data_IF_236036589565
#
_entry.id   IF_236036589565
#
_cell.length_a   1.000
_cell.length_b   1.000
_cell.length_c   1.000
_cell.angle_alpha   90.00
_cell.angle_beta   90.00
_cell.angle_gamma   90.00
#
_symmetry.space_group_name_H-M   'P 1'
#
loop_
_entity.id
_entity.type
_entity.pdbx_description
1 polymer ?
#
# COMPACT_ATOMS: atom_id res chain seq x y z
N UNK A 1 -2.26 5.28 -38.54
CA UNK A 1 -3.31 5.06 -37.65
C UNK A 1 -4.15 6.46 -37.54
N UNK A 2 -4.88 6.78 -37.43
CA UNK A 2 -5.23 8.41 -37.43
C UNK A 2 -5.90 9.01 -36.21
N UNK A 3 -4.89 10.54 -37.08
CA UNK A 3 -5.57 11.57 -35.98
C UNK A 3 -6.58 11.64 -34.80
N UNK A 4 -7.22 10.75 -35.38
CA UNK A 4 -8.80 10.93 -34.72
C UNK A 4 -8.47 9.97 -32.84
N UNK A 5 -7.33 9.36 -33.10
CA UNK A 5 -6.96 8.47 -32.20
C UNK A 5 -6.21 9.37 -30.90
N UNK A 6 -5.56 9.64 -31.77
CA UNK A 6 -4.48 10.61 -31.17
C UNK A 6 -5.24 12.13 -30.38
N UNK A 7 -6.28 12.52 -30.89
CA UNK A 7 -6.97 13.73 -30.79
C UNK A 7 -7.88 13.03 -29.50
N UNK A 8 -8.74 11.85 -29.67
CA UNK A 8 -9.53 11.60 -28.53
C UNK A 8 -8.19 11.10 -27.26
N UNK A 9 -7.64 10.49 -27.33
CA UNK A 9 -6.03 10.54 -26.73
C UNK A 9 -5.85 11.45 -25.80
N UNK A 10 -5.55 13.03 -26.14
CA UNK A 10 -4.95 14.16 -25.73
C UNK A 10 -6.40 14.61 -25.46
N UNK A 11 -7.32 14.71 -25.21
CA UNK A 11 -8.51 15.25 -24.92
C UNK A 11 -8.56 14.29 -23.61
N UNK A 12 -9.04 13.14 -23.58
CA UNK A 12 -8.96 11.87 -22.61
C UNK A 12 -7.42 11.83 -21.49
N UNK A 13 -6.42 12.51 -21.86
CA UNK A 13 -5.49 12.72 -21.45
C UNK A 13 -5.23 13.95 -20.95
N UNK A 14 -5.97 15.09 -21.44
CA UNK A 14 -5.91 16.67 -20.81
C UNK A 14 -7.04 16.23 -19.81
N UNK A 15 -8.23 15.97 -19.66
CA UNK A 15 -9.40 15.69 -18.84
C UNK A 15 -9.00 14.99 -17.82
N UNK A 16 -8.18 13.79 -17.59
CA UNK A 16 -7.66 13.01 -16.40
C UNK A 16 -6.74 13.87 -15.86
N UNK A 17 -5.88 14.89 -16.19
CA UNK A 17 -4.55 15.59 -15.83
C UNK A 17 -5.00 16.56 -15.15
N UNK A 18 -6.43 16.91 -15.56
CA UNK A 18 -6.93 18.50 -14.74
C UNK A 18 -8.01 17.91 -13.72
N UNK A 19 -8.14 16.34 -13.57
CA UNK A 19 -8.89 15.64 -12.33
C UNK A 19 -8.01 15.19 -11.31
N UNK A 20 -6.56 15.68 -11.54
CA UNK A 20 -5.80 15.43 -10.81
C UNK A 20 -4.35 16.58 -10.30
N UNK A 21 -5.13 17.72 -9.57
CA UNK A 21 -4.30 18.13 -9.02
C UNK A 21 -4.07 18.22 -7.52
N UNK A 22 -2.82 18.30 -7.32
CA UNK A 22 -2.64 18.20 -5.41
C UNK A 22 -3.39 19.63 -5.10
N UNK A 23 -4.12 19.79 -4.02
CA UNK A 23 -4.76 20.76 -3.09
C UNK A 23 -3.91 21.61 -1.92
N UNK A 24 -4.00 22.70 -1.49
CA UNK A 24 -3.55 23.02 -0.42
C UNK A 24 -4.48 22.89 0.47
N UNK A 25 -4.17 22.39 1.68
CA UNK A 25 -4.87 22.28 2.83
C UNK A 25 -4.13 23.36 3.95
N UNK A 26 -4.09 24.33 4.21
CA UNK A 26 -3.17 24.97 4.75
C UNK A 26 -3.06 24.97 5.87
N UNK A 27 -4.48 24.51 6.62
CA UNK A 27 -5.04 24.49 8.12
C UNK A 27 -5.26 22.76 8.53
N UNK A 28 -4.92 21.84 7.65
CA UNK A 28 -5.50 20.27 7.57
C UNK A 28 -6.31 20.33 8.09
N UNK A 29 -7.80 20.87 7.84
CA UNK A 29 -8.95 20.56 7.88
C UNK A 29 -9.49 19.93 6.61
N UNK A 30 -10.73 19.38 6.57
CA UNK A 30 -11.85 18.80 5.98
C UNK A 30 -12.82 19.17 6.05
N UNK A 31 -13.92 19.12 4.91
CA UNK A 31 -14.82 19.79 4.94
C UNK A 31 -16.24 18.29 5.23
N UNK A 32 -17.04 18.19 6.12
CA UNK A 32 -18.11 17.57 6.07
C UNK A 32 -19.31 18.21 6.92
N UNK A 33 -20.11 17.02 6.83
CA UNK A 33 -21.87 17.51 7.57
C UNK A 33 -22.24 16.30 8.63
N UNK A 34 -22.25 16.88 9.61
CA UNK A 34 -23.28 15.88 10.80
C UNK A 34 -24.34 15.85 10.82
N UNK A 35 -25.32 15.13 9.99
CA UNK A 35 -26.64 14.67 10.59
C UNK A 35 -27.02 14.84 11.80
N UNK A 36 -27.45 15.81 12.31
CA UNK A 36 -27.83 15.67 13.66
C UNK A 36 -29.73 16.00 13.69
N UNK A 37 -30.07 14.36 13.57
CA UNK A 37 -31.38 14.11 13.95
C UNK A 37 -31.85 14.44 12.40
N UNK A 38 -32.68 15.34 11.76
CA UNK A 38 -32.76 15.63 10.87
C UNK A 38 -32.30 17.13 10.20
N UNK A 39 -31.38 17.76 10.79
CA UNK A 39 -30.35 18.84 10.27
C UNK A 39 -29.53 18.34 10.03
N UNK A 40 -28.60 19.15 9.45
CA UNK A 40 -27.85 18.94 8.11
C UNK A 40 -26.41 20.38 9.45
N UNK A 41 -25.52 19.78 9.90
CA UNK A 41 -24.59 20.68 10.55
C UNK A 41 -23.40 20.58 10.22
N UNK A 42 -22.77 21.89 9.57
CA UNK A 42 -21.74 21.62 8.67
C UNK A 42 -20.32 22.04 10.04
N UNK A 43 -19.35 20.95 9.78
CA UNK A 43 -18.08 20.71 10.48
C UNK A 43 -17.19 21.09 9.68
N UNK A 44 -15.88 21.35 10.37
CA UNK A 44 -14.43 21.30 10.04
C UNK A 44 -14.17 19.60 10.27
N UNK A 45 -13.19 19.16 10.06
CA UNK A 45 -13.11 18.12 10.78
C UNK A 45 -11.44 17.72 10.33
N UNK A 46 -10.77 17.36 11.30
CA UNK A 46 -9.21 17.33 12.12
C UNK A 46 -9.53 15.82 12.09
N UNK A 47 -7.93 15.32 12.03
CA UNK A 47 -7.45 14.15 12.52
C UNK A 47 -6.25 14.40 12.51
N UNK A 48 -4.86 13.17 12.87
CA UNK A 48 -3.62 13.51 13.28
C UNK A 48 -3.40 12.25 13.85
N UNK A 49 -2.06 11.42 13.51
CA UNK A 49 -1.67 10.62 14.20
C UNK A 49 -0.62 11.04 15.47
N UNK A 50 -0.30 12.20 14.93
CA UNK A 50 0.75 13.30 15.94
C UNK A 50 0.22 13.31 17.16
N UNK A 51 0.65 13.19 18.26
CA UNK A 51 0.32 13.64 19.69
C UNK A 51 0.46 14.91 20.01
N UNK A 52 1.55 15.63 19.63
CA UNK A 52 1.85 17.09 19.59
C UNK A 52 0.51 18.18 19.16
N UNK A 53 0.58 18.10 17.60
CA UNK A 53 -0.51 18.41 17.21
C UNK A 53 -2.25 18.16 17.86
N UNK A 54 -1.99 16.76 18.19
CA UNK A 54 -3.54 16.81 19.04
C UNK A 54 -4.11 17.73 20.18
N UNK A 55 -2.88 17.34 20.79
CA UNK A 55 -2.26 18.34 22.14
C UNK A 55 -2.54 19.57 21.74
N UNK A 56 -2.36 20.23 21.29
CA UNK A 56 -2.50 21.55 21.09
C UNK A 56 -3.86 21.65 19.75
N UNK A 57 -4.09 21.44 19.61
CA UNK A 57 -5.62 21.19 18.38
C UNK A 57 -6.52 22.00 19.43
N UNK A 58 -7.19 21.45 20.44
CA UNK A 58 -7.92 22.42 21.72
C UNK A 58 -8.25 23.96 21.24
N UNK A 59 -7.10 24.81 21.67
CA UNK A 59 -6.60 25.67 21.52
C UNK A 59 -7.03 26.48 20.57
N UNK A 60 -6.68 25.81 19.08
CA UNK A 60 -6.49 26.54 17.51
C UNK A 60 -7.98 26.91 17.59
N UNK A 61 -8.21 28.50 17.36
CA UNK A 61 -8.94 28.90 16.58
C UNK A 61 -9.89 28.60 15.79
N UNK A 62 -11.18 27.85 15.61
CA UNK A 62 -11.65 27.18 14.15
C UNK A 62 -13.21 28.04 13.96
N UNK A 63 -12.94 28.32 12.81
CA UNK A 63 -14.66 28.79 12.62
C UNK A 63 -15.50 27.42 11.98
N UNK A 64 -16.58 27.47 12.70
CA UNK A 64 -18.05 27.01 12.77
C UNK A 64 -17.26 25.97 14.02
N UNK A 65 -18.62 24.72 13.29
CA UNK A 65 -18.76 23.71 14.24
C UNK A 65 -17.17 22.62 14.08
N UNK A 66 -16.71 21.87 14.88
CA UNK A 66 -15.77 20.71 14.64
C UNK A 66 -15.47 19.23 15.22
N UNK A 67 -15.18 18.53 13.89
CA UNK A 67 -15.25 16.73 14.20
C UNK A 67 -13.63 16.76 14.67
N UNK A 68 -13.37 16.25 15.56
CA UNK A 68 -11.92 15.75 15.84
C UNK A 68 -12.08 13.90 15.53
N UNK A 69 -11.31 13.52 14.53
CA UNK A 69 -11.31 12.06 14.25
C UNK A 69 -9.97 11.42 14.83
N UNK A 70 -10.36 10.84 16.29
CA UNK A 70 -9.04 9.97 16.88
C UNK A 70 -8.59 8.66 16.62
N UNK A 71 -7.80 8.23 16.37
CA UNK A 71 -6.89 7.68 16.18
C UNK A 71 -6.50 6.44 16.99
N UNK A 72 -6.31 5.34 16.14
CA UNK A 72 -5.25 4.33 17.48
C UNK A 72 -3.97 4.51 17.90
N UNK A 73 -3.13 5.18 17.12
CA UNK A 73 -2.02 5.71 17.79
C UNK A 73 -1.87 6.72 19.01
N UNK A 74 -3.45 7.63 19.03
CA UNK A 74 -4.05 8.98 19.87
C UNK A 74 -3.87 7.87 21.14
N UNK A 75 -3.94 6.79 21.00
CA UNK A 75 -4.33 5.91 22.19
C UNK A 75 -3.52 4.78 22.75
N UNK A 76 -2.51 4.63 22.01
CA UNK A 76 -1.35 3.38 22.53
C UNK A 76 -0.86 3.44 23.78
N UNK A 77 -0.85 2.38 24.81
CA UNK A 77 -0.86 2.14 25.88
C UNK A 77 0.61 3.22 26.38
N UNK A 78 1.32 3.27 25.58
CA UNK A 78 2.63 3.96 26.20
C UNK A 78 2.45 5.02 26.49
N UNK A 79 1.68 6.07 25.58
CA UNK A 79 1.41 7.36 25.72
C UNK A 79 -0.07 7.55 26.63
N UNK A 80 -0.81 7.12 27.41
CA UNK A 80 -1.83 6.99 28.09
C UNK A 80 -2.10 7.93 28.57
N UNK A 81 -0.98 8.12 29.79
CA UNK A 81 -1.28 9.69 30.56
C UNK A 81 -1.65 11.25 29.99
N UNK A 82 -0.38 10.91 28.65
CA UNK A 82 -0.77 11.96 27.87
C UNK A 82 -1.79 12.34 27.42
N UNK A 83 -2.06 10.83 26.79
CA UNK A 83 -3.40 10.87 25.56
C UNK A 83 -5.22 11.20 26.72
N UNK A 84 -4.44 10.77 28.05
CA UNK A 84 -5.95 11.44 29.24
C UNK A 84 -6.03 12.55 29.63
N UNK A 85 -4.51 12.97 29.65
CA UNK A 85 -4.73 14.57 29.93
C UNK A 85 -5.03 15.58 28.69
N UNK A 86 -4.51 15.24 27.15
CA UNK A 86 -5.25 15.73 26.05
C UNK A 86 -6.34 16.12 26.12
N UNK A 87 -7.33 14.93 25.90
CA UNK A 87 -8.69 14.55 26.43
C UNK A 87 -9.43 15.17 27.17
N UNK A 88 -8.72 15.77 28.39
CA UNK A 88 -9.30 16.83 29.44
C UNK A 88 -8.80 18.44 28.98
N UNK A 89 -8.14 18.30 28.02
CA UNK A 89 -8.00 19.78 27.48
C UNK A 89 -8.98 20.10 26.38
N UNK A 90 -9.28 18.84 25.56
CA UNK A 90 -10.51 18.52 24.75
C UNK A 90 -12.22 19.20 25.36
N UNK A 91 -11.98 18.52 26.55
CA UNK A 91 -12.91 18.81 27.98
C UNK A 91 -13.62 20.28 27.78
N UNK A 92 -11.90 20.83 27.99
CA UNK A 92 -12.49 22.01 28.80
C UNK A 92 -12.72 23.13 28.08
N UNK A 93 -12.60 22.91 26.23
CA UNK A 93 -12.68 23.70 25.17
C UNK A 93 -13.86 23.36 24.77
N UNK A 94 -14.56 22.57 25.79
CA UNK A 94 -16.35 22.09 25.58
C UNK A 94 -16.14 21.32 23.83
N UNK A 95 -15.17 20.18 24.06
CA UNK A 95 -15.95 18.92 23.04
C UNK A 95 -16.82 18.29 23.93
N UNK A 96 -17.73 17.59 23.08
CA UNK A 96 -17.96 16.07 23.65
C UNK A 96 -17.46 14.90 22.99
N UNK A 97 -17.48 14.09 23.80
CA UNK A 97 -16.93 12.72 23.48
C UNK A 97 -18.15 11.41 22.71
N UNK A 98 -17.83 10.87 21.69
CA UNK A 98 -18.61 10.00 21.02
C UNK A 98 -18.00 8.80 21.18
N UNK A 99 -17.99 7.43 20.71
CA UNK A 99 -17.33 6.52 20.00
C UNK A 99 -18.10 6.08 18.71
N UNK A 100 -17.36 5.27 17.90
CA UNK A 100 -17.41 4.59 16.87
C UNK A 100 -18.91 4.77 16.16
N UNK A 101 -19.63 4.85 17.00
CA UNK A 101 -21.23 5.04 16.61
C UNK A 101 -22.04 5.90 17.05
N UNK A 102 -21.42 7.10 17.36
CA UNK A 102 -21.33 8.26 17.67
C UNK A 102 -22.58 8.57 18.56
N UNK A 103 -22.37 7.17 19.39
CA UNK A 103 -22.77 7.49 21.02
C UNK A 103 -22.18 8.09 21.88
N UNK A 104 -23.16 9.09 22.70
CA UNK A 104 -22.33 10.50 23.87
C UNK A 104 -21.64 9.69 24.71
N UNK A 105 -20.79 9.54 25.11
CA UNK A 105 -19.25 8.87 25.93
C UNK A 105 -19.41 10.44 27.36
N UNK A 106 -20.11 10.27 28.88
CA UNK A 106 -19.85 10.63 29.82
C UNK A 106 -18.90 10.18 31.09
N UNK A 107 -18.49 9.22 30.70
CA UNK A 107 -17.69 8.63 31.92
C UNK A 107 -16.26 9.27 31.67
N UNK A 108 -15.93 9.45 32.59
CA UNK A 108 -14.09 9.41 32.89
C UNK A 108 -13.47 8.99 32.47
N UNK A 109 -12.40 9.49 31.27
CA UNK A 109 -11.38 8.42 31.09
C UNK A 109 -10.65 7.52 31.90
N UNK A 110 -10.48 6.90 31.25
CA UNK A 110 -10.06 5.70 32.10
C UNK A 110 -9.07 4.53 31.19
N UNK A 111 -7.90 3.81 31.76
CA UNK A 111 -7.17 3.21 31.29
C UNK A 111 -8.05 1.67 30.05
N UNK A 112 -8.87 1.51 31.23
CA UNK A 112 -10.05 0.50 30.07
C UNK A 112 -10.88 0.71 28.92
N UNK A 113 -11.08 2.56 28.80
CA UNK A 113 -12.02 2.66 28.65
C UNK A 113 -11.69 3.94 26.90
N UNK A 114 -10.34 4.20 27.31
CA UNK A 114 -9.65 5.27 26.66
C UNK A 114 -10.11 5.00 24.85
N UNK A 115 -9.80 3.59 24.41
CA UNK A 115 -9.64 3.10 22.99
C UNK A 115 -11.12 2.97 22.60
N UNK A 116 -12.69 3.66 23.12
CA UNK A 116 -13.72 3.52 22.96
C UNK A 116 -14.17 4.75 22.42
N UNK A 117 -13.34 6.36 22.59
CA UNK A 117 -13.05 6.68 22.20
C UNK A 117 -13.21 7.18 21.06
N UNK A 118 -13.92 7.66 19.98
CA UNK A 118 -13.47 8.00 18.31
C UNK A 118 -13.75 9.40 18.05
N UNK A 119 -14.41 9.71 18.48
CA UNK A 119 -14.89 11.46 17.87
C UNK A 119 -14.77 12.57 19.19
N UNK A 120 -14.41 13.82 18.95
CA UNK A 120 -15.23 14.49 19.70
C UNK A 120 -15.51 15.88 18.78
N UNK A 121 -16.61 16.50 19.38
CA UNK A 121 -17.14 17.24 18.57
C UNK A 121 -17.53 18.30 19.48
N UNK A 122 -17.27 19.93 18.71
CA UNK A 122 -17.01 21.18 19.22
C UNK A 122 -18.50 21.68 18.78
N UNK A 123 -19.52 21.79 19.06
CA UNK A 123 -20.60 22.81 18.23
C UNK A 123 -20.98 23.79 19.23
N UNK A 124 -21.57 24.65 17.99
CA UNK A 124 -22.22 25.71 18.73
C UNK A 124 -22.58 25.60 20.13
N UNK A 125 -23.94 24.96 19.98
CA UNK A 125 -24.97 24.50 20.93
C UNK A 125 -24.35 23.26 21.34
N UNK A 126 -24.16 21.98 22.42
CA UNK A 126 -24.17 21.08 22.99
C UNK A 126 -25.20 20.25 21.90
N UNK A 127 -24.77 19.15 21.96
CA UNK A 127 -25.45 17.80 21.67
C UNK A 127 -26.24 17.22 22.24
N UNK A 128 -27.50 16.55 22.38
CA UNK A 128 -27.81 15.67 23.32
C UNK A 128 -27.68 14.80 23.33
N UNK A 129 -28.15 13.58 24.10
CA UNK A 129 -27.20 11.96 24.37
C UNK A 129 -28.55 11.00 23.48
N UNK A 130 -29.94 11.97 23.13
CA UNK A 130 -30.78 11.35 22.62
C UNK A 130 -30.95 11.68 20.99
N UNK A 131 -29.47 12.82 21.02
CA UNK A 131 -29.43 12.78 19.03
C UNK A 131 -29.01 11.60 17.84
N UNK A 132 -29.21 11.40 16.96
CA UNK A 132 -29.07 10.64 15.91
C UNK A 132 -27.80 11.55 15.41
N UNK A 133 -27.07 10.71 15.15
CA UNK A 133 -25.46 11.65 14.66
C UNK A 133 -24.93 10.88 13.62
N UNK A 134 -24.90 11.29 12.50
CA UNK A 134 -24.29 10.52 11.07
C UNK A 134 -23.24 11.24 10.77
N UNK A 135 -22.14 11.23 10.04
CA UNK A 135 -21.21 12.12 9.30
C UNK A 135 -20.99 11.64 7.82
N UNK A 136 -21.42 13.01 6.97
CA UNK A 136 -21.27 13.01 5.69
C UNK A 136 -20.43 13.30 5.54
N UNK A 137 -19.63 13.25 4.47
CA UNK A 137 -18.52 14.06 3.82
C UNK A 137 -18.59 13.41 2.03
N UNK A 138 -18.33 14.68 1.19
CA UNK A 138 -17.79 14.12 -0.47
C UNK A 138 -16.67 13.21 -1.08
N UNK A 139 -15.89 12.21 0.41
CA UNK A 139 -14.83 11.65 0.10
C UNK A 139 -15.03 10.66 0.94
N UNK A 140 -14.52 9.86 0.61
CA UNK A 140 -14.76 8.15 1.78
C UNK A 140 -13.67 8.23 2.60
N UNK A 141 -13.68 8.20 3.84
CA UNK A 141 -12.76 7.71 5.36
C UNK A 141 -12.13 6.60 5.06
N UNK A 142 -11.23 6.02 5.24
CA UNK A 142 -10.59 4.64 4.99
C UNK A 142 -10.13 4.31 6.79
N UNK A 143 -10.97 3.88 7.09
CA UNK A 143 -10.50 3.46 8.96
C UNK A 143 -10.89 2.15 9.03
N UNK A 144 -10.46 1.19 8.05
CA UNK A 144 -10.47 -0.15 8.84
C UNK A 144 -10.05 -0.41 9.82
N UNK A 145 -10.48 -2.01 10.20
CA UNK A 145 -9.94 -3.00 11.39
C UNK A 145 -8.40 -3.13 10.74
N UNK A 146 -7.51 -3.73 11.22
CA UNK A 146 -6.13 -4.04 10.61
C UNK A 146 -6.04 -5.60 10.32
N UNK A 147 -7.18 -5.98 10.79
CA UNK A 147 -6.91 -7.45 10.00
C UNK A 147 -8.56 -8.20 11.30
N UNK A 148 -8.12 -9.49 10.75
CA UNK A 148 -9.92 -10.90 11.11
C UNK A 148 -9.13 -11.30 12.58
N UNK A 149 -9.66 -10.98 13.07
CA UNK A 149 -9.32 -11.56 14.73
C UNK A 149 -9.62 -12.92 15.30
N UNK A 150 -8.82 -14.05 15.28
CA UNK A 150 -8.76 -15.21 15.49
C UNK A 150 -8.26 -15.62 16.57
N UNK A 151 -9.19 -14.90 17.67
CA UNK A 151 -8.81 -15.40 19.26
C UNK A 151 -7.75 -14.84 19.44
N UNK A 152 -6.39 -15.45 19.89
CA UNK A 152 -5.36 -14.49 20.33
C UNK A 152 -4.86 -13.68 19.13
N UNK A 153 -4.77 -14.43 17.94
CA UNK A 153 -4.20 -13.78 17.06
C UNK A 153 -4.68 -12.79 16.11
N UNK A 154 -4.13 -12.15 15.40
CA UNK A 154 -4.90 -11.32 14.46
C UNK A 154 -4.10 -11.62 12.89
N UNK A 155 -4.81 -12.40 12.37
CA UNK A 155 -4.09 -12.00 10.62
C UNK A 155 -4.64 -10.95 9.93
N UNK A 156 -3.49 -10.13 10.11
CA UNK A 156 -3.15 -8.37 9.35
C UNK A 156 -3.96 -8.64 7.75
N UNK A 157 -4.73 -8.09 7.42
CA UNK A 157 -5.51 -7.71 5.90
C UNK A 157 -3.92 -7.57 4.60
N UNK A 158 -2.74 -6.92 5.42
CA UNK A 158 -1.52 -6.82 4.55
C UNK A 158 -1.18 -8.33 4.53
N UNK A 159 -1.08 -9.06 5.72
CA UNK A 159 -0.25 -10.26 5.64
C UNK A 159 -1.25 -11.36 4.67
N UNK A 160 -2.70 -10.90 4.69
CA UNK A 160 -3.49 -11.96 3.92
C UNK A 160 -3.31 -11.66 2.41
N UNK A 161 -3.13 -10.23 2.02
CA UNK A 161 -2.97 -10.05 0.76
C UNK A 161 -1.43 -10.73 0.06
N UNK A 162 -0.20 -10.92 1.37
CA UNK A 162 0.85 -12.24 0.90
C UNK A 162 0.35 -13.18 0.49
N UNK A 163 -0.54 -13.44 1.24
CA UNK A 163 -0.79 -14.80 1.23
C UNK A 163 -1.94 -15.33 -0.36
N UNK A 164 -2.57 -14.44 -0.34
CA UNK A 164 -3.26 -13.77 -1.93
C UNK A 164 -1.96 -14.12 -3.21
N UNK A 165 -1.31 -13.02 -2.66
CA UNK A 165 -0.10 -13.27 -3.88
C UNK A 165 0.68 -14.08 -4.18
N UNK A 166 0.86 -15.21 -3.23
CA UNK A 166 1.74 -16.62 -3.31
C UNK A 166 0.69 -17.50 -3.96
N UNK A 167 -0.07 -17.64 -3.45
CA UNK A 167 -1.60 -18.62 -3.57
C UNK A 167 -2.02 -19.02 -4.67
N UNK A 168 -2.36 -17.34 -5.25
CA UNK A 168 -2.54 -17.23 -6.83
C UNK A 168 -1.73 -17.48 -7.68
N UNK A 169 -0.22 -16.95 -7.48
CA UNK A 169 1.05 -17.11 -7.98
C UNK A 169 1.10 -18.83 -8.11
N UNK A 170 1.28 -19.42 -6.87
CA UNK A 170 1.19 -21.21 -7.38
C UNK A 170 0.38 -21.80 -8.17
N UNK A 171 -1.47 -21.32 -8.04
CA UNK A 171 -1.99 -21.83 -8.83
C UNK A 171 -1.85 -21.63 -10.31
N UNK A 172 -1.27 -20.24 -10.46
CA UNK A 172 -1.48 -19.72 -11.81
C UNK A 172 0.16 -20.40 -12.76
N UNK A 173 0.79 -20.40 -11.48
CA UNK A 173 2.19 -21.22 -12.04
C UNK A 173 2.15 -22.84 -12.50
N UNK A 174 0.97 -23.29 -11.66
CA UNK A 174 0.66 -24.76 -12.04
C UNK A 174 0.27 -24.96 -13.69
N UNK A 175 -0.46 -23.77 -13.44
CA UNK A 175 -1.04 -23.67 -14.88
C UNK A 175 -0.22 -23.93 -15.84
N UNK A 176 0.33 -22.28 -15.90
CA UNK A 176 1.54 -22.27 -16.92
C UNK A 176 2.44 -23.44 -17.38
N UNK A 177 2.86 -24.17 -16.04
CA UNK A 177 3.83 -25.26 -16.10
C UNK A 177 2.83 -26.85 -17.13
N UNK A 178 1.33 -26.83 -16.87
CA UNK A 178 0.40 -27.61 -17.59
C UNK A 178 0.34 -27.24 -19.04
N UNK A 179 0.69 -25.92 -19.15
CA UNK A 179 0.13 -25.20 -20.48
C UNK A 179 1.31 -25.74 -21.44
N UNK A 180 2.57 -25.51 -20.79
CA UNK A 180 3.95 -26.21 -21.35
C UNK A 180 4.65 -26.85 -21.20
N UNK A 181 3.80 -28.10 -20.72
CA UNK A 181 4.17 -29.56 -20.90
C UNK A 181 5.53 -29.69 -20.04
N UNK A 182 5.67 -28.79 -18.76
CA UNK A 182 6.92 -28.62 -18.18
C UNK A 182 6.24 -29.50 -16.66
N UNK A 183 7.02 -30.30 -16.24
CA UNK A 183 7.00 -31.51 -15.32
C UNK A 183 6.57 -30.96 -13.68
N UNK A 184 5.79 -30.81 -12.99
CA UNK A 184 5.19 -30.15 -12.19
C UNK A 184 5.93 -30.57 -10.78
N UNK A 185 6.93 -31.39 -10.88
CA UNK A 185 7.96 -31.80 -10.44
C UNK A 185 8.80 -30.35 -9.94
N UNK A 186 9.19 -29.74 -10.82
CA UNK A 186 9.65 -28.38 -10.99
C UNK A 186 8.92 -27.10 -10.36
N UNK A 187 8.13 -26.89 -10.05
CA UNK A 187 7.10 -26.06 -9.42
C UNK A 187 7.35 -25.76 -7.94
N UNK A 188 7.18 -26.78 -7.09
CA UNK A 188 7.36 -26.57 -5.63
C UNK A 188 8.96 -25.93 -5.23
N UNK A 189 10.07 -26.26 -6.10
CA UNK A 189 11.36 -25.53 -5.63
C UNK A 189 11.20 -24.18 -6.39
N UNK A 190 10.31 -23.71 -7.35
CA UNK A 190 10.57 -22.42 -7.86
C UNK A 190 9.51 -21.53 -6.47
N UNK A 191 8.18 -22.42 -5.96
CA UNK A 191 7.36 -21.76 -5.35
C UNK A 191 8.53 -21.38 -3.80
N UNK A 192 9.40 -22.39 -3.48
CA UNK A 192 9.81 -22.85 -2.12
C UNK A 192 10.99 -21.31 -2.28
N UNK A 193 11.98 -21.56 -3.34
CA UNK A 193 12.68 -20.67 -3.07
C UNK A 193 12.20 -19.34 -3.57
N UNK A 194 10.92 -18.94 -4.27
CA UNK A 194 10.96 -17.66 -4.03
C UNK A 194 10.29 -17.33 -2.91
N UNK A 195 9.45 -17.90 -2.36
CA UNK A 195 8.94 -17.61 -0.84
C UNK A 195 9.93 -17.41 0.01
N UNK A 196 10.41 -18.13 0.23
CA UNK A 196 12.31 -17.96 1.07
C UNK A 196 12.96 -16.49 0.66
N UNK A 197 13.61 -16.84 -0.44
CA UNK A 197 14.27 -15.49 -1.17
C UNK A 197 13.13 -14.51 -1.08
N UNK A 198 12.00 -14.63 -0.90
CA UNK A 198 11.65 -12.65 -0.24
C UNK A 198 11.38 -12.87 1.02
N UNK A 199 11.23 -13.60 1.51
CA UNK A 199 10.41 -13.13 3.39
C UNK A 199 12.60 -12.75 3.92
N UNK A 200 13.25 -13.90 3.84
CA UNK A 200 14.42 -13.70 4.45
C UNK A 200 15.42 -12.63 3.33
N UNK A 201 15.16 -12.66 2.13
CA UNK A 201 15.59 -11.09 1.45
C UNK A 201 15.38 -10.24 2.23
N UNK A 202 13.57 -10.03 1.99
CA UNK A 202 13.48 -8.64 2.82
C UNK A 202 14.08 -8.27 4.31
N UNK A 203 13.88 -9.32 5.10
CA UNK A 203 14.42 -9.25 6.33
C UNK A 203 15.78 -8.93 6.45
N UNK A 204 16.38 -9.57 6.10
CA UNK A 204 17.91 -9.58 5.86
C UNK A 204 18.37 -7.75 5.52
N UNK A 205 18.24 -7.84 3.96
CA UNK A 205 17.77 -6.46 3.43
C UNK A 205 17.16 -5.41 4.45
N UNK A 206 16.50 -5.52 5.44
CA UNK A 206 16.22 -4.12 6.44
C UNK A 206 17.05 -4.14 7.45
N UNK A 207 17.17 -5.37 7.88
CA UNK A 207 18.30 -5.25 9.37
C UNK A 207 19.97 -4.78 8.42
N UNK A 208 20.20 -5.16 7.31
CA UNK A 208 21.68 -4.55 6.67
C UNK A 208 21.57 -3.20 6.69
N UNK A 209 20.20 -2.60 6.26
CA UNK A 209 20.52 -1.13 5.56
C UNK A 209 19.95 -0.15 6.86
N UNK A 210 18.52 -0.77 7.24
CA UNK A 210 17.93 0.37 8.79
C UNK A 210 17.84 -0.28 10.30
N UNK A 211 18.80 -1.62 10.41
CA UNK A 211 18.72 -2.30 11.75
C UNK A 211 19.82 -3.23 12.05
N UNK A 212 21.04 -2.78 11.91
CA UNK A 212 22.05 -3.08 11.94
C UNK A 212 22.39 -4.00 13.67
N UNK A 213 22.09 -2.70 14.56
CA UNK A 213 22.00 -3.40 15.96
C UNK A 213 21.45 -4.97 16.07
N UNK A 214 20.45 -5.28 15.14
CA UNK A 214 19.72 -6.34 15.20
C UNK A 214 20.73 -7.77 15.17
N UNK A 215 21.33 -7.65 14.71
CA UNK A 215 22.95 -8.56 14.71
C UNK A 215 23.33 -8.99 16.10
N UNK A 216 23.56 -8.09 16.88
CA UNK A 216 23.87 -8.20 17.94
C UNK A 216 22.98 -8.08 19.65
N UNK A 217 21.89 -7.34 19.17
CA UNK A 217 21.21 -7.53 20.07
C UNK A 217 19.89 -8.43 20.23
N UNK A 218 19.57 -8.80 18.93
CA UNK A 218 18.40 -9.89 18.72
C UNK A 218 18.71 -10.46 18.07
N UNK A 219 19.36 -11.56 17.67
CA UNK A 219 20.18 -12.14 16.08
C UNK A 219 19.13 -13.14 15.86
N UNK A 220 18.26 -13.72 16.42
CA UNK A 220 17.23 -14.48 16.31
C UNK A 220 16.18 -13.91 15.62
N UNK A 221 15.78 -12.77 16.19
CA UNK A 221 14.39 -12.11 15.30
C UNK A 221 14.82 -11.38 13.87
N UNK A 222 15.77 -12.23 13.38
CA UNK A 222 15.70 -11.54 12.13
C UNK A 222 15.24 -12.33 11.15
N UNK A 223 15.60 -14.02 11.67
CA UNK A 223 15.06 -14.96 11.01
C UNK A 223 13.57 -15.53 11.51
N UNK A 224 13.51 -15.13 12.61
CA UNK A 224 12.12 -15.82 13.23
C UNK A 224 11.58 -15.10 13.39
N UNK A 225 9.97 -14.63 13.39
CA UNK A 225 9.09 -14.40 13.86
C UNK A 225 8.72 -13.82 15.05
N UNK A 226 10.03 -13.57 16.23
CA UNK A 226 9.91 -13.33 17.58
C UNK A 226 11.06 -12.47 17.81
N UNK A 227 11.32 -11.68 19.05
CA UNK A 227 11.99 -11.13 19.69
C UNK A 227 12.65 -11.97 20.64
N UNK A 228 13.79 -11.87 21.09
CA UNK A 228 14.48 -12.57 22.04
C UNK A 228 14.44 -11.48 23.39
N UNK A 229 14.80 -10.24 23.11
CA UNK A 229 15.05 -9.06 23.59
C UNK A 229 13.89 -8.61 24.68
N UNK A 230 14.58 -8.36 26.02
CA UNK A 230 13.39 -9.16 27.34
C UNK A 230 12.77 -9.55 26.98
N UNK A 231 13.00 -11.13 27.02
CA UNK A 231 11.84 -12.39 27.13
C UNK A 231 11.63 -12.88 25.29
N UNK A 232 10.86 -13.66 25.43
CA UNK A 232 10.07 -14.12 24.33
C UNK A 232 9.06 -14.03 24.04
N UNK A 233 8.76 -13.33 22.98
CA UNK A 233 7.46 -12.34 22.29
C UNK A 233 7.46 -12.83 20.85
N UNK A 234 6.09 -13.15 20.56
CA UNK A 234 5.61 -13.29 18.95
C UNK A 234 5.74 -11.72 18.34
N UNK A 235 6.77 -11.09 17.48
CA UNK A 235 6.60 -10.09 17.56
C UNK A 235 5.90 -10.20 15.74
N UNK A 236 6.01 -10.89 14.77
CA UNK A 236 5.38 -11.58 13.79
C UNK A 236 7.14 -10.83 12.80
N UNK A 237 6.93 -11.16 11.31
CA UNK A 237 8.20 -10.93 10.46
C UNK A 237 7.70 -9.35 10.10
N UNK A 238 8.18 -8.15 10.97
CA UNK A 238 8.23 -6.54 10.43
C UNK A 238 9.51 -6.58 9.99
N UNK A 239 9.48 -5.29 9.55
CA UNK A 239 11.03 -4.71 8.89
C UNK A 239 11.17 -5.32 8.04
N UNK A 240 10.37 -5.15 6.79
CA UNK A 240 10.99 -6.01 5.28
C UNK A 240 11.44 -5.07 3.97
N UNK A 241 12.87 -5.03 3.66
CA UNK A 241 13.38 -4.18 2.47
C UNK A 241 12.85 -4.78 1.13
N UNK A 242 12.23 -4.17 0.52
CA UNK A 242 11.85 -4.64 -0.67
C UNK A 242 13.39 -4.62 -1.60
N UNK A 243 14.09 -4.27 -1.87
CA UNK A 243 15.53 -4.03 -2.50
C UNK A 243 16.35 -5.38 -1.75
N UNK A 244 16.08 -5.67 -0.60
CA UNK A 244 16.58 -7.21 -0.62
C UNK A 244 15.81 -8.14 -0.83
N UNK A 245 14.74 -8.27 -0.90
CA UNK A 245 13.90 -9.28 -1.11
C UNK A 245 14.31 -9.42 -2.81
N UNK A 246 14.42 -8.15 -3.45
CA UNK A 246 14.50 -8.34 -4.67
C UNK A 246 16.44 -8.60 -5.33
N UNK A 247 16.93 -8.75 -4.97
CA UNK A 247 18.24 -9.24 -4.59
C UNK A 247 18.01 -10.09 -4.86
N UNK A 248 17.57 -10.92 -3.50
CA UNK A 248 17.47 -12.76 -3.36
C UNK A 248 16.43 -12.69 -3.99
N UNK A 249 15.56 -12.37 -4.81
CA UNK A 249 14.70 -13.31 -6.03
C UNK A 249 15.22 -12.97 -7.00
N UNK A 250 16.48 -12.33 -7.56
CA UNK A 250 17.41 -12.43 -8.35
C UNK A 250 18.55 -13.60 -7.92
N UNK A 251 18.92 -13.88 -7.07
CA UNK A 251 19.75 -14.85 -7.16
C UNK A 251 18.84 -16.35 -7.41
N UNK A 252 17.73 -16.54 -6.00
CA UNK A 252 17.15 -17.28 -6.01
C UNK A 252 16.55 -17.92 -7.63
N UNK A 253 16.38 -16.77 -8.07
CA UNK A 253 15.82 -17.08 -9.59
C UNK A 253 16.35 -18.01 -10.59
N UNK A 254 18.11 -17.42 -10.39
CA UNK A 254 19.15 -17.91 -10.96
C UNK A 254 19.58 -18.96 -10.90
N UNK A 255 19.68 -19.53 -9.57
CA UNK A 255 19.94 -20.98 -8.80
C UNK A 255 18.62 -21.78 -9.28
N UNK A 256 17.31 -21.80 -9.20
CA UNK A 256 16.29 -22.14 -9.59
C UNK A 256 16.56 -22.35 -11.85
N UNK A 257 16.95 -21.53 -12.34
CA UNK A 257 16.87 -21.42 -13.60
C UNK A 257 17.95 -22.46 -13.94
N UNK A 258 19.31 -22.24 -13.30
CA UNK A 258 21.27 -23.15 -13.39
C UNK A 258 21.02 -24.42 -12.63
N UNK A 259 20.42 -25.04 -11.61
CA UNK A 259 20.66 -25.68 -10.62
C UNK A 259 19.05 -26.89 -11.06
N UNK A 260 18.12 -25.95 -11.11
CA UNK A 260 17.01 -27.15 -10.97
C UNK A 260 16.54 -27.47 -12.04
N UNK A 261 15.63 -26.08 -12.65
CA UNK A 261 14.89 -26.65 -14.17
C UNK A 261 16.14 -26.62 -15.12
N UNK A 262 17.09 -26.02 -15.22
CA UNK A 262 18.35 -25.67 -16.50
C UNK A 262 17.45 -25.38 -17.55
N UNK A 263 16.85 -24.63 -17.30
CA UNK A 263 16.55 -23.97 -18.27
C UNK A 263 17.07 -22.72 -18.10
N UNK A 264 16.87 -21.31 -19.71
CA UNK A 264 17.26 -19.67 -19.77
C UNK A 264 16.78 -19.08 -18.45
N UNK A 265 17.30 -18.39 -17.72
CA UNK A 265 16.74 -17.82 -16.95
C UNK A 265 15.87 -16.46 -17.21
N UNK A 266 16.11 -16.19 -18.29
CA UNK A 266 14.94 -15.36 -19.40
C UNK A 266 13.24 -15.78 -19.56
N UNK A 267 13.10 -17.37 -19.77
CA UNK A 267 12.31 -18.38 -19.76
C UNK A 267 11.33 -18.28 -18.16
N UNK A 268 12.32 -18.33 -17.33
CA UNK A 268 11.76 -18.45 -15.52
C UNK A 268 10.88 -16.96 -15.71
N UNK A 269 11.71 -16.07 -16.02
CA UNK A 269 11.23 -14.55 -15.97
C UNK A 269 10.42 -14.19 -16.38
N UNK A 270 10.06 -14.73 -17.71
CA UNK A 270 8.52 -14.06 -18.46
C UNK A 270 7.69 -15.09 -17.89
N UNK A 271 7.60 -16.10 -17.25
CA UNK A 271 6.59 -16.69 -16.37
C UNK A 271 6.40 -15.86 -14.81
N UNK A 272 7.72 -15.75 -14.41
CA UNK A 272 7.20 -14.85 -13.14
C UNK A 272 6.57 -13.42 -13.08
N UNK A 273 7.07 -12.91 -14.77
CA UNK A 273 6.45 -11.62 -14.75
C UNK A 273 4.58 -11.74 -14.60
N UNK A 274 4.29 -12.37 -15.23
CA UNK A 274 2.85 -12.75 -15.29
C UNK A 274 2.42 -12.51 -13.56
N UNK A 275 3.23 -13.51 -13.40
CA UNK A 275 2.18 -13.91 -11.84
C UNK A 275 2.49 -13.05 -10.60
N UNK A 276 3.76 -12.42 -11.32
CA UNK A 276 4.37 -11.05 -10.26
C UNK A 276 3.46 -9.77 -10.35
N UNK A 277 3.12 -9.93 -11.53
CA UNK A 277 1.65 -8.61 -11.61
C UNK A 277 0.75 -8.80 -10.78
N UNK A 278 0.57 -10.01 -10.67
CA UNK A 278 -0.88 -10.26 -10.18
C UNK A 278 -0.38 -9.87 -8.09
N UNK A 279 0.44 -10.43 -8.18
CA UNK A 279 1.01 -10.17 -6.30
C UNK A 279 1.55 -8.65 -6.49
N UNK A 280 2.17 -7.96 -7.35
CA UNK A 280 2.91 -7.03 -7.29
C UNK A 280 0.97 -6.21 -6.64
N UNK A 281 -0.63 -6.25 -7.36
CA UNK A 281 -1.16 -5.97 -7.06
C UNK A 281 -1.90 -6.11 -5.85
N UNK A 282 -1.86 -7.17 -5.34
CA UNK A 282 -2.22 -7.85 -3.64
C UNK A 282 -1.24 -6.66 -2.97
N UNK A 283 0.09 -6.68 -2.96
CA UNK A 283 0.92 -5.90 -2.01
C UNK A 283 -0.31 -4.48 -2.14
N UNK A 284 0.17 -3.77 -3.30
CA UNK A 284 -0.77 -2.18 -3.17
C UNK A 284 -1.79 -2.62 -2.55
N UNK A 285 -2.35 -3.07 -2.87
CA UNK A 285 -4.09 -3.69 -1.88
C UNK A 285 -3.84 -3.95 -0.27
N UNK A 286 -2.35 -4.83 -0.06
CA UNK A 286 -2.43 -4.69 1.56
C UNK A 286 -1.55 -2.96 1.75
N UNK A 287 -0.78 -2.49 1.29
CA UNK A 287 -0.39 -1.17 1.36
C UNK A 287 -1.91 0.07 1.52
N UNK A 288 -2.87 -0.47 0.39
CA UNK A 288 -4.60 0.51 0.36
C UNK A 288 -4.79 0.28 2.61
N UNK A 289 -5.10 -1.22 2.72
CA UNK A 289 -5.69 -1.53 3.89
C UNK A 289 -4.60 -0.95 5.02
N UNK A 290 -3.54 -0.94 5.03
CA UNK A 290 -2.25 0.12 5.74
C UNK A 290 -2.10 1.28 6.26
N UNK A 291 -2.88 2.09 5.00
CA UNK A 291 -2.78 3.58 4.94
C UNK A 291 -1.42 3.98 4.41
N UNK A 292 -0.11 3.39 3.98
CA UNK A 292 0.93 3.89 3.81
C UNK A 292 1.17 3.94 1.97
N UNK A 293 1.89 4.30 1.65
CA UNK A 293 2.46 5.17 0.15
C UNK A 293 0.89 5.59 -0.22
N UNK A 294 0.49 6.82 -0.40
CA UNK A 294 -0.51 7.91 -0.33
C UNK A 294 -0.07 8.92 -1.21
N UNK A 295 -1.07 9.20 -1.94
CA UNK A 295 -1.28 10.18 -3.04
C UNK A 295 -0.97 11.65 -2.13
N UNK A 296 -0.73 12.60 -2.72
CA UNK A 296 -1.01 13.96 -2.67
C UNK A 296 -2.36 14.35 -1.77
N UNK A 297 -2.38 15.38 -1.73
CA UNK A 297 -3.96 16.21 -0.80
C UNK A 297 -4.74 16.05 -2.36
N UNK A 298 -6.06 15.37 -2.48
CA UNK A 298 -7.13 15.43 -3.12
C UNK A 298 -8.08 16.71 -2.72
N UNK A 299 -8.90 17.00 -4.13
CA UNK A 299 -10.00 17.78 -4.03
C UNK A 299 -10.94 16.80 -3.45
N UNK A 300 -11.67 17.23 -2.51
CA UNK A 300 -12.28 16.58 -1.40
C UNK A 300 -13.66 16.16 -2.21
N UNK A 301 -14.36 16.48 -3.26
CA UNK A 301 -15.02 16.53 -4.20
C UNK A 301 -14.23 15.64 -5.16
N UNK A 302 -13.56 15.18 -5.07
CA UNK A 302 -13.02 14.17 -6.23
C UNK A 302 -13.88 12.66 -5.40
N UNK A 303 -13.98 11.81 -7.07
CA UNK A 303 -14.71 11.08 -6.84
C UNK A 303 -13.55 9.60 -6.25
N UNK A 304 -11.91 10.39 -6.31
CA UNK A 304 -11.41 9.30 -5.39
C UNK A 304 -10.54 9.97 -4.61
N UNK A 305 -11.31 11.26 -4.03
CA UNK A 305 -10.64 11.24 -2.97
C UNK A 305 -11.00 10.45 -1.39
N UNK A 306 -9.84 10.20 -0.80
CA UNK A 306 -10.17 9.25 0.29
C UNK A 306 -9.29 9.58 1.68
N UNK A 307 -10.00 9.94 2.71
CA UNK A 307 -9.38 10.52 4.02
C UNK A 307 -8.74 9.01 4.82
N UNK A 308 -7.86 9.57 5.22
CA UNK A 308 -6.54 8.38 5.58
C UNK A 308 -6.57 8.64 6.98
N UNK A 309 -7.51 8.57 8.54
CA UNK A 309 -6.91 9.23 9.66
C UNK A 309 -5.66 8.15 9.40
N UNK A 310 -5.25 6.90 9.36
CA UNK A 310 -4.20 6.22 9.91
C UNK A 310 -3.02 6.23 9.62
N UNK A 311 -2.98 7.61 8.35
CA UNK A 311 -1.71 7.90 7.85
C UNK A 311 -0.08 8.06 8.74
N UNK A 312 0.62 7.66 8.20
CA UNK A 312 1.97 8.33 8.91
C UNK A 312 2.13 9.88 9.07
N UNK A 313 2.55 10.33 9.87
CA UNK A 313 2.81 11.99 10.03
C UNK A 313 3.88 12.10 8.57
N UNK A 314 4.67 11.37 8.07
CA UNK A 314 5.58 11.24 7.09
C UNK A 314 5.05 12.01 5.57
N UNK A 315 3.39 12.16 6.06
CA UNK A 315 2.75 12.50 4.22
C UNK A 315 2.10 13.93 5.27
N UNK A 316 2.50 14.57 6.18
CA UNK A 316 2.64 15.63 6.94
C UNK A 316 0.75 15.56 7.31
N UNK A 317 -0.32 16.53 7.28
CA UNK A 317 -1.63 16.78 7.34
C UNK A 317 -2.08 15.86 6.97
N UNK A 318 -3.21 15.46 7.56
CA UNK A 318 -4.43 14.37 7.42
C UNK A 318 -6.07 14.93 6.70
N UNK A 319 -5.25 14.70 5.91
CA UNK A 319 -6.79 15.50 4.41
C UNK A 319 -6.89 14.12 3.31
N UNK A 320 -8.30 14.55 2.95
CA UNK A 320 -8.42 13.69 1.52
C UNK A 320 -7.21 13.61 0.54
N UNK A 321 -6.85 12.74 0.22
CA UNK A 321 -5.85 11.82 -0.42
C UNK A 321 -6.45 11.34 -1.83
N UNK A 322 -5.29 11.42 -3.26
CA UNK A 322 -5.37 10.10 -3.79
C UNK A 322 -5.59 8.96 -3.69
N UNK A 323 -5.68 7.66 -3.50
CA UNK A 323 -5.26 6.52 -3.23
C UNK A 323 -4.25 5.68 -4.17
N UNK A 324 -3.23 6.47 -4.17
CA UNK A 324 -2.27 5.96 -5.71
C UNK A 324 -2.05 4.12 -5.20
N UNK A 325 -1.96 3.88 -4.35
CA UNK A 325 -2.07 2.87 -4.03
C UNK A 325 -2.98 1.65 -4.89
N UNK A 326 -4.50 2.19 -5.40
CA UNK A 326 -5.43 1.16 -5.67
C UNK A 326 -5.52 1.56 -7.40
N UNK A 327 -4.79 3.20 -7.53
CA UNK A 327 -4.16 3.50 -9.04
C UNK A 327 -3.29 2.11 -9.38
N UNK A 328 -2.29 1.86 -8.75
CA UNK A 328 -1.30 1.33 -9.39
C UNK A 328 -1.53 0.01 -9.15
N UNK A 329 -2.35 -0.79 -8.15
CA UNK A 329 -2.88 -1.99 -8.20
C UNK A 329 -3.50 -2.35 -9.31
N UNK A 330 -4.68 -1.36 -9.79
CA UNK A 330 -5.49 -1.50 -10.92
C UNK A 330 -4.69 -1.71 -12.19
N UNK A 331 -3.69 -1.10 -12.35
CA UNK A 331 -2.55 -0.93 -13.21
C UNK A 331 -2.07 -2.43 -13.62
N UNK A 332 -1.65 -3.20 -11.79
CA UNK A 332 -1.00 -3.73 -12.28
C UNK A 332 -1.75 -5.50 -12.58
N UNK A 333 -2.91 -5.42 -12.15
CA UNK A 333 -4.02 -6.30 -12.90
C UNK A 333 -3.86 -5.94 -14.43
N UNK A 334 -4.16 -5.02 -15.05
CA UNK A 334 -4.48 -4.48 -16.22
C UNK A 334 -3.03 -5.17 -16.53
N UNK A 335 -2.16 -5.23 -16.36
CA UNK A 335 -0.76 -5.93 -16.56
C UNK A 335 -1.11 -7.21 -16.86
N UNK A 336 -1.26 -7.78 -15.52
CA UNK A 336 -1.72 -9.17 -15.58
C UNK A 336 -2.58 -10.16 -16.92
N UNK A 337 -3.33 -9.18 -16.71
CA UNK A 337 -4.50 -9.70 -18.22
C UNK A 337 -3.90 -9.48 -19.56
N UNK A 338 -2.93 -8.22 -19.40
CA UNK A 338 -1.87 -8.56 -20.77
C UNK A 338 -1.20 -9.31 -21.07
N UNK A 339 -0.14 -9.78 -19.75
CA UNK A 339 0.98 -10.78 -19.90
C UNK A 339 0.46 -11.69 -20.48
N UNK A 340 -1.19 -12.12 -19.38
CA UNK A 340 -1.37 -13.27 -19.59
C UNK A 340 -2.13 -13.86 -20.95
N UNK A 341 -3.03 -12.92 -21.38
CA UNK A 341 -3.65 -12.98 -22.94
C UNK A 341 -2.43 -13.21 -24.12
N UNK A 342 -1.24 -12.39 -23.61
CA UNK A 342 -0.40 -12.23 -24.52
C UNK A 342 0.54 -13.37 -24.74
N UNK A 343 0.77 -14.58 -23.30
CA UNK A 343 0.75 -15.60 -23.11
C UNK A 343 -0.13 -16.91 -23.54
N UNK A 344 -1.22 -16.60 -23.75
CA UNK A 344 -2.26 -17.56 -23.98
C UNK A 344 -2.48 -17.78 -25.26
N UNK A 345 -2.20 -16.34 -25.80
CA UNK A 345 -2.92 -16.34 -27.27
C UNK A 345 -1.96 -16.01 -28.60
N UNK A 346 -0.49 -16.50 -28.08
CA UNK A 346 0.10 -15.97 -29.29
C UNK A 346 1.24 -16.51 -29.00
N UNK A 347 2.57 -16.53 -29.74
CA UNK A 347 3.77 -17.07 -29.85
C UNK A 347 4.59 -16.94 -28.83
N UNK A 348 4.40 -15.81 -28.05
CA UNK A 348 5.76 -14.60 -27.13
C UNK A 348 6.46 -15.27 -25.94
N UNK A 349 5.46 -16.55 -25.64
CA UNK A 349 5.99 -17.46 -24.38
C UNK A 349 7.44 -18.39 -25.16
N UNK A 350 7.13 -18.44 -26.49
CA UNK A 350 8.47 -18.67 -26.97
C UNK A 350 9.87 -18.19 -27.23
N UNK A 351 9.61 -16.80 -27.16
CA UNK A 351 10.47 -15.37 -27.24
C UNK A 351 10.90 -15.31 -25.93
N UNK A 352 12.07 -16.07 -25.44
CA UNK A 352 12.94 -15.77 -24.06
C UNK A 352 13.04 -14.21 -23.79
N UNK A 353 12.28 -14.21 -22.41
CA UNK A 353 12.26 -12.64 -21.91
C UNK A 353 11.84 -11.65 -22.88
N UNK A 354 10.54 -12.03 -23.77
CA UNK A 354 9.72 -10.59 -24.36
C UNK A 354 8.94 -10.13 -23.23
N UNK A 355 8.19 -11.25 -22.45
CA UNK A 355 6.91 -11.19 -21.44
C UNK A 355 7.60 -10.47 -20.37
N UNK A 356 8.90 -10.85 -19.63
CA UNK A 356 9.23 -9.90 -18.84
C UNK A 356 10.24 -8.30 -19.22
N UNK A 357 10.60 -8.07 -20.54
CA UNK A 357 10.95 -7.48 -21.01
C UNK A 357 9.52 -6.06 -21.45
N UNK A 358 8.25 -6.69 -21.48
CA UNK A 358 7.27 -5.78 -21.48
C UNK A 358 7.03 -5.65 -20.35
N UNK A 359 6.89 -6.44 -19.10
CA UNK A 359 6.26 -6.47 -17.68
C UNK A 359 7.28 -5.71 -17.31
N UNK A 360 8.48 -5.07 -17.30
CA UNK A 360 9.59 -4.21 -17.17
C UNK A 360 8.63 -2.44 -17.80
N UNK A 361 8.92 -2.97 -19.12
CA UNK A 361 8.23 -1.63 -19.24
C UNK A 361 6.94 -0.86 -18.81
N UNK A 362 5.93 -1.67 -18.68
CA UNK A 362 4.31 -1.34 -18.41
C UNK A 362 4.81 -1.03 -16.95
N UNK A 363 4.63 -2.34 -15.69
CA UNK A 363 5.60 -1.80 -14.43
C UNK A 363 5.85 -0.40 -14.16
N UNK A 364 7.47 -0.43 -14.52
CA UNK A 364 7.64 0.73 -14.37
C UNK A 364 7.43 2.15 -15.28
N UNK A 365 6.09 1.92 -16.20
CA UNK A 365 5.75 3.11 -16.64
C UNK A 365 4.33 3.58 -15.92
N UNK A 366 3.89 2.36 -15.46
CA UNK A 366 2.67 2.50 -14.15
C UNK A 366 2.78 3.21 -13.25
N UNK A 367 3.95 2.93 -12.62
CA UNK A 367 4.59 3.50 -11.36
C UNK A 367 5.36 4.82 -11.83
N UNK A 368 5.93 5.42 -13.10
CA UNK A 368 6.47 6.72 -13.18
C UNK A 368 5.01 7.43 -13.48
N UNK A 369 3.93 6.83 -13.74
CA UNK A 369 2.95 7.77 -14.21
C UNK A 369 2.13 8.16 -12.63
N UNK A 370 2.00 6.93 -11.84
CA UNK A 370 0.88 6.77 -10.35
C UNK A 370 2.29 8.30 -9.82
N UNK A 371 3.75 8.34 -9.52
CA UNK A 371 4.09 9.67 -9.10
C UNK A 371 4.28 10.40 -9.29
N UNK A 372 3.91 10.82 -10.36
CA UNK A 372 2.94 11.98 -10.30
C UNK A 372 1.56 12.61 -9.71
N UNK A 373 1.26 11.81 -8.80
CA UNK A 373 0.24 11.71 -7.62
C UNK A 373 0.64 11.40 -6.44
N UNK A 374 2.03 10.73 -6.05
CA UNK A 374 2.53 10.03 -4.82
C UNK A 374 2.70 11.43 -3.96
N UNK A 375 2.61 11.10 -2.97
CA UNK A 375 3.57 11.93 -2.11
C UNK A 375 4.64 11.44 -1.82
N UNK A 376 5.99 12.50 -1.81
CA UNK A 376 7.26 11.80 -1.63
C UNK A 376 7.25 10.61 0.26
N UNK A 377 7.86 9.48 0.19
CA UNK A 377 8.12 8.87 0.77
C UNK A 377 9.52 9.59 1.60
N UNK A 378 9.55 10.14 2.88
CA UNK A 378 10.56 11.13 3.10
C UNK A 378 11.55 11.77 2.27
N UNK A 379 12.99 12.19 2.02
CA UNK A 379 13.50 13.56 1.40
C UNK A 379 13.69 12.55 -0.16
N UNK A 380 13.49 13.76 -0.45
CA UNK A 380 13.65 13.49 -2.48
C UNK A 380 15.10 13.82 -2.45
N UNK A 381 16.01 12.31 -2.94
CA UNK A 381 17.10 11.94 -2.83
C UNK A 381 17.85 12.86 -4.19
N UNK A 382 16.70 12.34 -5.61
CA UNK A 382 17.09 12.80 -7.23
C UNK A 382 15.81 13.54 -7.63
N UNK A 383 16.42 14.84 -7.68
CA UNK A 383 15.53 15.70 -8.80
C UNK A 383 16.11 16.40 -9.97
N UNK A 384 15.66 15.31 -11.18
CA UNK A 384 16.33 15.78 -12.52
C UNK A 384 15.22 16.34 -13.13
N UNK A 385 15.69 18.06 -13.57
CA UNK A 385 14.80 18.79 -14.16
C UNK A 385 13.09 18.62 -13.11
N UNK A 386 11.91 18.44 -13.89
CA UNK A 386 10.64 18.21 -12.84
C UNK A 386 9.88 16.86 -12.68
N UNK A 387 11.47 16.07 -12.91
CA UNK A 387 11.11 14.55 -12.00
C UNK A 387 11.68 14.18 -10.66
N UNK A 388 10.56 13.40 -9.89
CA UNK A 388 11.34 13.29 -8.77
C UNK A 388 12.01 11.66 -8.48
N UNK A 389 12.66 11.36 -7.47
CA UNK A 389 13.18 10.00 -7.54
C UNK A 389 12.71 8.86 -7.77
N UNK A 390 11.37 8.91 -7.79
CA UNK A 390 10.71 7.10 -8.19
C UNK A 390 10.63 7.28 -10.03
N UNK A 391 10.39 8.48 -10.27
CA UNK A 391 10.51 8.75 -12.02
C UNK A 391 11.55 8.21 -12.31
N UNK A 392 12.67 9.33 -12.17
CA UNK A 392 14.16 8.93 -12.56
C UNK A 392 14.49 7.32 -12.51
N UNK A 393 14.07 7.39 -11.32
CA UNK A 393 14.37 5.59 -11.14
C UNK A 393 14.08 4.80 -12.25
N UNK A 394 12.47 4.74 -12.80
CA UNK A 394 11.87 3.90 -12.77
C UNK A 394 12.57 4.18 -14.78
N UNK A 395 12.85 4.95 -15.13
CA UNK A 395 13.43 5.39 -16.52
C UNK A 395 14.61 4.09 -16.74
N UNK A 396 15.25 3.67 -15.95
CA UNK A 396 16.38 2.94 -16.30
C UNK A 396 15.73 1.58 -16.47
N UNK A 397 14.93 0.67 -15.67
CA UNK A 397 13.82 -0.24 -15.78
C UNK A 397 13.11 -0.37 -17.29
N UNK A 398 12.31 0.69 -17.46
CA UNK A 398 11.92 0.56 -18.60
C UNK A 398 12.97 0.20 -19.65
N UNK A 399 13.71 1.06 -20.05
CA UNK A 399 14.89 1.12 -20.71
C UNK A 399 15.19 -0.49 -20.83
N UNK A 400 15.65 -0.92 -19.55
CA UNK A 400 16.07 -2.74 -19.58
C UNK A 400 14.97 -3.50 -20.18
N UNK A 401 14.13 -3.42 -19.92
CA UNK A 401 12.56 -3.85 -20.70
C UNK A 401 13.24 -4.18 -21.89
N UNK A 402 12.96 -2.56 -22.33
CA UNK A 402 13.13 -2.42 -24.29
C UNK A 402 14.57 -3.53 -24.56
N UNK A 403 15.43 -3.40 -23.85
CA UNK A 403 16.73 -3.50 -24.27
C UNK A 403 16.70 -5.66 -24.27
N UNK A 404 15.87 -5.70 -22.86
CA UNK A 404 15.75 -7.53 -23.21
C UNK A 404 14.78 -7.76 -24.02
N UNK A 405 13.78 -7.08 -24.54
CA UNK A 405 12.92 -7.40 -25.60
C UNK A 405 13.19 -7.10 -27.27
N UNK A 406 14.23 -6.71 -27.50
CA UNK A 406 15.40 -6.51 -28.25
C UNK A 406 16.06 -7.78 -28.58
N UNK A 407 16.86 -8.13 -27.69
CA UNK A 407 17.71 -9.01 -27.24
C UNK A 407 16.47 -10.38 -27.25
N UNK A 408 15.43 -10.34 -26.64
CA UNK A 408 14.92 -11.77 -26.93
C UNK A 408 14.52 -12.17 -28.60
N UNK A 409 14.53 -11.50 -29.54
CA UNK A 409 14.40 -12.54 -30.68
C UNK A 409 15.64 -13.10 -31.07
N UNK A 410 16.55 -12.98 -30.63
CA UNK A 410 17.85 -14.05 -30.24
C UNK A 410 17.56 -14.74 -29.83
N UNK A 411 16.66 -15.04 -28.61
CA UNK A 411 16.20 -16.18 -28.37
C UNK A 411 14.78 -17.07 -27.94
N UNK A 412 14.56 -17.27 -29.52
CA UNK A 412 13.60 -18.05 -29.40
C UNK A 412 13.66 -19.38 -29.27
N UNK A 413 12.83 -20.07 -28.55
CA UNK A 413 12.78 -21.91 -29.08
C UNK A 413 11.70 -22.11 -29.47
N UNK A 414 11.28 -23.34 -30.04
CA UNK A 414 10.78 -24.27 -30.75
C UNK A 414 9.21 -24.33 -29.34
N UNK A 415 8.50 -24.96 -29.79
CA UNK A 415 7.63 -25.85 -28.95
C UNK A 415 8.21 -27.02 -27.61
N UNK A 416 8.92 -27.89 -28.41
CA UNK A 416 9.53 -28.78 -27.88
C UNK A 416 10.58 -28.78 -27.24
N UNK A 417 11.50 -27.56 -27.69
CA UNK A 417 12.36 -27.07 -26.61
C UNK A 417 11.90 -26.07 -25.38
N UNK A 418 10.31 -25.85 -25.70
CA UNK A 418 9.81 -24.83 -24.37
C UNK A 418 9.46 -26.00 -23.31
N UNK A 419 8.78 -27.15 -23.86
CA UNK A 419 8.65 -28.53 -22.93
C UNK A 419 9.66 -28.93 -21.98
N UNK A 420 9.50 -29.41 -20.67
CA UNK A 420 10.18 -30.18 -19.98
C UNK A 420 9.56 -31.50 -19.25
N UNK A 421 9.14 -32.50 -19.99
CA UNK A 421 7.93 -33.37 -19.64
C UNK A 421 8.84 -34.29 -18.12
N UNK A 422 9.90 -34.56 -18.26
CA UNK A 422 10.88 -35.60 -17.46
C UNK A 422 10.97 -35.16 -16.00
#
# INVERSE_FOLDING_TARGET
>A
MSNLFFRIYLIIFACTTQLFWAQNSPKGLSDGDLKVNSTVMPVKIFSTTELGELNTFPYRKTEGNVLVIFNKSNFEPQYYSFSASTLNLFKDQKYQFYDKNFKLIENAVTPENIQTFKYAIKASKPLAASDKIELETSYAIWDPSTGIHLGPITLHYYSLMFIFAFGFGYILMTKIFKLDNVNQKYLEPLFTWTLIGTILGARIGHVIFYQPELFKEDFWSIFLPISTKNGFKFTGFSGLASHGATIALIFTTLYYSFKIIKKNPLWVYDRLGIVVSLGGAFVRMGNFFNSEILGKPADQNSPFAILFPQQSNEYGVTVPRYPSQLFEAIGYIVLFILLWALYRKTDKKYQQGWLFGLFFIILWAIRFFVEFLKEPQGTEFIQLGSLNTGQVLSIPFMIAGVVIMVMSKKFKITQAENEKPD
#
